data_IF_557672711973
#
_entry.id   IF_557672711973
#
_cell.length_a   1.000
_cell.length_b   1.000
_cell.length_c   1.000
_cell.angle_alpha   90.00
_cell.angle_beta   90.00
_cell.angle_gamma   90.00
#
_symmetry.space_group_name_H-M   'P 1'
#
loop_
_entity.id
_entity.type
_entity.pdbx_description
1 polymer ?
#
# COMPACT_ATOMS: atom_id res chain seq x y z
N UNK A 1 -6.56 -8.22 12.86
CA UNK A 1 -6.02 -7.28 13.84
C UNK A 1 -6.46 -5.74 13.10
N UNK A 2 -6.96 -4.64 13.67
CA UNK A 2 -7.74 -3.45 13.22
C UNK A 2 -6.28 -2.75 12.50
N UNK A 3 -6.23 -2.77 11.57
CA UNK A 3 -5.45 -1.16 11.09
C UNK A 3 -6.51 0.23 11.82
N UNK A 4 -5.38 0.51 12.97
CA UNK A 4 -5.87 1.70 14.23
C UNK A 4 -5.56 3.15 13.42
N UNK A 5 -4.74 3.28 12.34
CA UNK A 5 -4.18 4.33 11.79
C UNK A 5 -4.05 4.27 10.61
N UNK A 6 -3.87 5.33 9.14
CA UNK A 6 -4.18 4.84 8.13
C UNK A 6 -4.34 6.54 7.55
N UNK A 7 -4.07 6.86 6.25
CA UNK A 7 -3.95 8.09 5.48
C UNK A 7 -5.52 8.32 5.15
N UNK A 8 -5.82 9.40 4.98
CA UNK A 8 -7.03 9.87 4.79
C UNK A 8 -7.58 9.83 3.88
N UNK A 9 -8.95 9.75 3.06
CA UNK A 9 -9.09 9.70 1.56
C UNK A 9 -8.44 10.65 0.64
N UNK A 10 -8.35 11.98 0.77
CA UNK A 10 -7.43 12.76 0.46
C UNK A 10 -5.99 12.98 0.57
N UNK A 11 -5.77 12.89 1.30
CA UNK A 11 -4.25 11.59 1.33
C UNK A 11 -4.01 10.65 0.54
N UNK A 12 -4.92 9.62 0.43
CA UNK A 12 -4.79 8.93 -0.48
C UNK A 12 -5.00 9.23 -1.92
N UNK A 13 -5.99 10.26 -2.18
CA UNK A 13 -6.20 10.47 -3.80
C UNK A 13 -5.13 11.48 -4.03
N UNK A 14 -4.29 12.09 -3.60
CA UNK A 14 -3.63 13.00 -3.48
C UNK A 14 -2.38 12.02 -3.78
N UNK A 15 -1.92 11.14 -3.12
CA UNK A 15 -0.70 10.17 -3.05
C UNK A 15 -1.06 8.88 -4.22
N UNK A 16 -2.13 8.88 -4.67
CA UNK A 16 -2.31 7.82 -6.00
C UNK A 16 -2.58 8.31 -7.22
N UNK A 17 -2.72 9.96 -7.14
CA UNK A 17 -3.43 10.71 -7.96
C UNK A 17 -4.53 10.25 -8.82
N UNK A 18 -5.37 9.17 -7.71
CA UNK A 18 -6.26 8.49 -8.54
C UNK A 18 -7.48 8.57 -7.69
N UNK A 19 -8.95 8.14 -8.26
CA UNK A 19 -10.08 7.51 -7.05
C UNK A 19 -9.93 6.67 -6.84
N UNK A 20 -10.38 5.97 -5.92
CA UNK A 20 -10.58 4.87 -5.34
C UNK A 20 -11.45 4.21 -6.45
N UNK A 21 -11.19 2.86 -6.48
CA UNK A 21 -11.66 1.97 -7.31
C UNK A 21 -13.05 1.73 -6.85
N UNK A 22 -14.41 1.17 -8.13
CA UNK A 22 -15.33 1.02 -7.52
C UNK A 22 -15.20 -0.09 -6.38
N UNK A 23 -14.29 -1.27 -6.32
CA UNK A 23 -14.19 -2.00 -5.48
C UNK A 23 -14.22 -1.67 -4.51
N UNK A 24 -13.72 -0.70 -3.23
CA UNK A 24 -13.40 -0.46 -2.38
C UNK A 24 -15.04 0.22 -1.70
N UNK A 25 -15.22 -0.83 0.17
CA UNK A 25 -16.47 -0.86 0.65
C UNK A 25 -16.21 -0.13 1.79
N UNK A 26 -16.41 1.37 1.28
CA UNK A 26 -16.06 2.14 2.75
C UNK A 26 -17.03 2.20 3.77
N UNK A 27 -17.87 1.31 3.43
CA UNK A 27 -19.16 0.93 4.93
C UNK A 27 -18.28 0.02 5.63
N UNK A 28 -17.30 -1.33 5.13
CA UNK A 28 -16.55 -2.20 5.94
C UNK A 28 -14.74 -1.54 6.16
N UNK A 29 -14.86 -0.46 5.28
CA UNK A 29 -13.39 0.53 5.52
C UNK A 29 -12.31 -0.60 5.07
N UNK A 30 -12.69 -0.73 3.55
CA UNK A 30 -12.42 -1.36 2.12
C UNK A 30 -11.83 -0.55 1.42
N UNK A 31 -10.88 -0.28 1.10
CA UNK A 31 -10.38 0.65 0.19
C UNK A 31 -9.39 0.05 -1.16
N UNK A 32 -9.64 0.54 -2.11
CA UNK A 32 -8.48 -0.08 -3.09
C UNK A 32 -8.45 1.12 -4.03
N UNK A 33 -6.95 1.38 -4.53
CA UNK A 33 -6.42 2.31 -5.33
C UNK A 33 -5.45 1.93 -6.36
N UNK A 34 -5.42 2.44 -7.69
CA UNK A 34 -4.35 2.11 -8.82
C UNK A 34 -3.85 3.57 -9.51
N UNK A 35 -2.81 3.30 -9.75
CA UNK A 35 -1.89 4.57 -10.94
C UNK A 35 -1.30 3.56 -11.50
N UNK A 36 -0.72 4.82 -12.36
CA UNK A 36 -0.17 3.77 -13.75
C UNK A 36 1.42 5.07 -13.97
N UNK A 37 2.65 3.75 -14.61
CA UNK A 37 3.54 5.27 -14.87
C UNK A 37 3.40 4.84 -16.60
N UNK A 38 4.06 6.13 -17.31
CA UNK A 38 4.10 5.90 -18.61
C UNK A 38 4.41 4.87 -19.30
N UNK A 39 5.02 3.90 -18.64
CA UNK A 39 5.99 2.97 -19.19
C UNK A 39 4.99 1.79 -19.46
N UNK A 40 3.64 1.62 -18.72
CA UNK A 40 3.00 0.31 -19.22
C UNK A 40 3.17 -0.16 -17.31
N UNK A 41 4.07 0.07 -16.73
CA UNK A 41 3.78 -0.12 -15.22
C UNK A 41 2.77 0.16 -14.34
N UNK A 42 1.97 -0.82 -13.63
CA UNK A 42 0.88 -0.24 -12.77
C UNK A 42 1.11 -1.06 -11.27
N UNK A 43 0.39 -0.45 -10.51
CA UNK A 43 0.17 -0.57 -9.32
C UNK A 43 -1.42 -0.56 -8.36
N UNK A 44 -1.75 -1.30 -8.17
CA UNK A 44 -3.10 -1.47 -7.30
C UNK A 44 -2.47 -1.58 -6.27
N UNK A 45 -3.38 -1.22 -5.00
CA UNK A 45 -2.81 -0.94 -3.33
C UNK A 45 -4.36 -1.65 -3.01
N UNK A 46 -4.65 -1.88 -1.96
CA UNK A 46 -6.08 -2.07 -1.20
C UNK A 46 -5.32 -2.56 0.31
N UNK A 47 -6.33 -1.71 1.14
CA UNK A 47 -6.22 -2.69 2.44
C UNK A 47 -7.86 -2.34 3.33
N UNK A 48 -7.75 -3.06 3.89
CA UNK A 48 -8.81 -3.15 4.72
C UNK A 48 -8.64 -3.39 6.35
N UNK A 49 -9.07 -2.14 6.62
CA UNK A 49 -9.33 -1.76 8.22
C UNK A 49 -9.42 -2.39 9.05
N UNK A 50 -10.58 -3.09 9.06
CA UNK A 50 -11.43 -4.27 9.96
C UNK A 50 -11.24 -5.14 10.29
N UNK A 51 -10.53 -5.74 9.13
CA UNK A 51 -9.60 -7.16 8.83
C UNK A 51 -8.09 -7.15 9.22
N UNK A 52 -7.35 -5.93 8.78
CA UNK A 52 -5.77 -5.85 9.79
C UNK A 52 -5.17 -6.23 8.82
N UNK A 53 -5.26 -5.73 6.64
CA UNK A 53 -4.78 -6.94 5.85
C UNK A 53 -4.27 -5.29 4.61
N UNK A 54 -3.34 -5.67 4.39
CA UNK A 54 -2.97 -4.85 2.80
C UNK A 54 -2.32 -5.81 1.96
N UNK A 55 -2.68 -5.25 0.35
CA UNK A 55 -2.31 -6.00 -0.81
C UNK A 55 -1.61 -4.99 -1.78
N UNK A 56 -0.89 -5.61 -2.41
CA UNK A 56 -0.01 -5.01 -4.08
C UNK A 56 0.10 -5.92 -4.73
N UNK A 57 -0.81 -5.19 -5.46
CA UNK A 57 -0.45 -5.94 -6.92
C UNK A 57 0.25 -5.45 -7.94
N UNK A 58 1.45 -5.75 -8.68
CA UNK A 58 2.58 -4.78 -9.59
C UNK A 58 1.72 -5.61 -11.23
N UNK A 59 1.83 -4.79 -11.85
CA UNK A 59 1.27 -5.41 -13.53
C UNK A 59 2.26 -4.26 -14.48
N UNK A 60 2.27 -5.26 -15.17
CA UNK A 60 3.20 -4.76 -16.34
C UNK A 60 2.47 -5.24 -18.09
N UNK A 61 2.35 -4.02 -18.29
CA UNK A 61 1.49 -4.39 -19.80
C UNK A 61 0.28 -5.00 -19.65
N UNK A 62 -1.06 -4.74 -18.52
CA UNK A 62 -1.18 -5.46 -18.66
C UNK A 62 -1.43 -6.82 -17.85
N UNK A 63 -0.11 -7.40 -17.67
CA UNK A 63 -0.08 -8.67 -16.86
C UNK A 63 0.67 -8.41 -15.55
N UNK A 64 -0.29 -9.33 -14.54
CA UNK A 64 0.70 -9.53 -13.52
C UNK A 64 2.17 -9.94 -13.25
N UNK A 65 2.65 -9.23 -12.56
CA UNK A 65 4.24 -9.69 -12.65
C UNK A 65 4.75 -10.05 -11.20
N UNK A 66 4.06 -9.32 -10.11
CA UNK A 66 3.95 -9.24 -8.73
C UNK A 66 2.87 -9.33 -7.44
N UNK A 67 2.90 -9.71 -6.17
CA UNK A 67 1.56 -10.09 -5.66
C UNK A 67 2.26 -9.75 -4.43
N UNK A 68 2.11 -8.67 -3.50
CA UNK A 68 2.37 -8.46 -1.76
C UNK A 68 0.86 -8.84 -1.08
N UNK A 69 0.92 -10.08 -0.35
CA UNK A 69 0.21 -10.15 0.52
C UNK A 69 0.35 -9.71 2.26
N UNK A 70 0.34 -8.95 2.74
CA UNK A 70 0.65 -8.57 4.38
C UNK A 70 -0.50 -8.66 5.24
N UNK A 71 -0.80 -9.35 6.48
CA UNK A 71 -1.34 -9.17 7.32
C UNK A 71 -1.49 -9.08 8.84
N UNK A 72 -1.76 -9.01 9.71
CA UNK A 72 -1.48 -8.02 10.76
C UNK A 72 -1.14 -6.41 10.88
N UNK A 73 -1.48 -6.09 9.65
CA UNK A 73 -1.03 -4.71 9.58
C UNK A 73 -1.96 -4.04 10.84
N UNK A 74 -1.15 -3.25 11.94
CA UNK A 74 -2.27 -2.40 12.65
C UNK A 74 -1.68 -0.70 12.13
N UNK A 75 -0.83 -0.25 11.08
CA UNK A 75 -1.11 1.32 10.65
C UNK A 75 -0.24 0.96 9.18
N UNK A 76 -1.04 1.89 8.71
CA UNK A 76 -0.15 2.58 7.40
C UNK A 76 -0.50 3.83 7.65
N UNK A 77 1.16 3.99 7.37
CA UNK A 77 1.59 5.49 7.12
C UNK A 77 1.80 5.99 5.79
N UNK A 78 1.11 7.43 5.61
CA UNK A 78 1.75 8.41 4.39
C UNK A 78 3.19 9.51 5.15
N UNK A 79 4.28 9.09 4.47
CA UNK A 79 5.50 9.93 5.21
C UNK A 79 6.22 10.22 3.84
N UNK A 80 7.09 11.23 3.83
CA UNK A 80 8.30 11.81 3.45
C UNK A 80 9.43 12.12 3.03
N UNK A 81 10.54 11.45 2.50
CA UNK A 81 11.53 11.92 2.64
C UNK A 81 12.27 12.43 1.45
N UNK A 82 13.49 12.53 1.21
CA UNK A 82 14.40 13.02 0.06
C UNK A 82 14.37 12.74 -1.74
N UNK A 83 13.36 11.29 -1.29
CA UNK A 83 12.85 10.86 -2.79
C UNK A 83 11.21 11.17 -2.81
N UNK A 84 10.70 11.62 -2.34
CA UNK A 84 9.24 12.40 -2.13
C UNK A 84 8.43 11.40 -0.99
N UNK A 85 7.08 11.24 -1.32
CA UNK A 85 6.28 10.46 -0.22
C UNK A 85 6.21 9.45 -0.64
N UNK A 86 5.98 8.48 0.22
CA UNK A 86 5.53 6.83 -0.08
C UNK A 86 4.60 6.50 1.37
N UNK A 87 3.92 5.28 1.36
CA UNK A 87 3.38 4.63 2.04
C UNK A 87 4.62 4.24 2.94
N UNK A 88 3.72 3.54 4.18
CA UNK A 88 5.05 2.67 5.36
C UNK A 88 3.72 2.16 5.96
N UNK A 89 4.37 0.69 5.86
CA UNK A 89 3.96 -0.05 6.95
C UNK A 89 4.98 -1.01 7.47
N UNK A 90 4.95 -1.16 9.16
CA UNK A 90 5.86 -2.15 9.90
C UNK A 90 4.95 -3.16 10.41
N UNK A 91 5.26 -4.27 10.24
CA UNK A 91 4.38 -5.33 10.79
C UNK A 91 5.58 -5.78 12.51
N UNK A 92 5.33 -5.95 13.27
CA UNK A 92 6.35 -6.69 14.54
C UNK A 92 5.73 -7.74 15.43
N UNK A 93 6.10 -8.96 15.32
CA UNK A 93 6.64 -9.67 16.36
C UNK A 93 7.28 -9.73 17.45
N UNK A 94 7.26 -11.14 17.60
CA UNK A 94 8.21 -11.35 18.86
C UNK A 94 9.58 -11.56 18.20
N UNK A 95 9.47 -12.63 17.14
CA UNK A 95 10.44 -12.83 16.37
C UNK A 95 11.08 -12.24 15.17
N UNK A 96 10.20 -11.21 14.44
CA UNK A 96 9.98 -10.36 13.02
C UNK A 96 9.92 -9.10 13.13
N UNK A 97 10.50 -8.19 12.57
CA UNK A 97 10.14 -6.81 11.78
C UNK A 97 9.89 -6.95 10.35
N UNK A 98 8.82 -6.33 10.03
CA UNK A 98 8.48 -6.98 8.39
C UNK A 98 7.91 -5.33 8.45
N UNK A 99 8.77 -4.67 7.01
CA UNK A 99 8.63 -3.20 6.99
C UNK A 99 8.56 -3.53 5.18
N UNK A 100 7.34 -2.39 5.34
CA UNK A 100 6.62 -2.53 3.45
C UNK A 100 6.74 -1.01 3.17
N UNK A 101 7.38 -0.48 2.25
CA UNK A 101 7.43 0.80 1.64
C UNK A 101 6.73 0.53 0.05
N UNK A 102 5.71 2.01 0.07
CA UNK A 102 5.17 2.08 -1.47
C UNK A 102 5.29 3.58 -1.71
N UNK A 103 6.20 3.45 -3.18
CA UNK A 103 6.14 4.80 -3.90
C UNK A 103 5.96 4.71 -5.01
N UNK A 104 5.04 5.20 -5.78
CA UNK A 104 4.38 6.03 -6.61
C UNK A 104 5.08 7.20 -7.83
N UNK A 105 5.89 7.70 -7.42
CA UNK A 105 6.61 8.69 -7.64
C UNK A 105 7.59 9.11 -7.41
N UNK A 106 8.90 9.42 -7.55
CA UNK A 106 8.77 9.84 -8.98
C UNK A 106 8.66 8.52 -9.97
N UNK A 107 8.72 7.07 -9.36
CA UNK A 107 8.58 6.01 -9.83
C UNK A 107 7.96 5.13 -9.02
N UNK A 108 7.06 4.46 -9.49
CA UNK A 108 6.32 2.87 -9.14
C UNK A 108 7.49 2.16 -8.40
N UNK A 109 7.32 1.62 -6.99
CA UNK A 109 8.81 1.14 -6.94
C UNK A 109 7.87 0.67 -4.95
N UNK A 110 8.19 -0.91 -4.81
CA UNK A 110 7.36 -1.36 -3.53
C UNK A 110 8.99 -2.32 -3.15
N UNK A 111 9.34 -1.80 -1.69
CA UNK A 111 10.53 -2.65 -0.72
C UNK A 111 9.45 -3.60 0.02
N UNK A 112 10.07 -5.03 0.67
CA UNK A 112 9.38 -5.56 1.83
C UNK A 112 10.87 -6.09 2.18
N UNK A 113 10.65 -6.26 3.83
CA UNK A 113 12.09 -6.60 4.29
C UNK A 113 11.49 -7.46 5.35
N UNK A 114 12.20 -8.65 5.80
CA UNK A 114 11.59 -8.67 7.09
C UNK A 114 13.13 -9.11 7.65
N UNK A 115 13.10 -8.44 9.01
CA UNK A 115 14.35 -8.89 9.81
C UNK A 115 13.73 -9.91 10.98
N UNK A 116 14.92 -10.80 11.11
CA UNK A 116 14.42 -12.15 12.50
C UNK A 116 15.43 -11.22 13.51
N UNK A 117 14.88 -11.29 14.49
CA UNK A 117 14.79 -10.89 15.65
C UNK A 117 15.82 -11.48 16.71
#
# INVERSE_FOLDING_TARGET
MFIKSFPDEIDLLGFFESEPLATSEVADLHFAYQTNDDNGLEIGFSFCATAGWMQIVILFNGKEVSRYLSENVGEIKLQKDALGEYLYSEIITDELITKIVIRVRPYISVSSSSLVR
#
